data_IF_978043226800
#
_entry.id   IF_978043226800
#
_cell.length_a   1.000
_cell.length_b   1.000
_cell.length_c   1.000
_cell.angle_alpha   90.00
_cell.angle_beta   90.00
_cell.angle_gamma   90.00
#
_symmetry.space_group_name_H-M   'P 1'
#
loop_
_entity.id
_entity.type
_entity.pdbx_description
1 polymer ?
#
# COMPACT_ATOMS: atom_id res chain seq x y z
N UNK A 1 -7.83 -7.48 10.59
CA UNK A 1 -7.19 -6.69 12.03
C UNK A 1 -5.43 -5.96 11.50
N UNK A 2 -4.89 -4.89 12.11
CA UNK A 2 -3.63 -4.33 12.03
C UNK A 2 -2.69 -5.06 12.27
N UNK A 3 -1.38 -5.64 11.64
CA UNK A 3 -0.68 -6.86 12.53
C UNK A 3 0.15 -5.92 14.02
N UNK A 4 0.70 -6.89 14.47
CA UNK A 4 1.05 -6.57 15.71
C UNK A 4 2.76 -5.37 15.02
N UNK A 5 3.11 -4.22 16.17
CA UNK A 5 4.13 -3.74 15.99
C UNK A 5 5.25 -4.74 15.73
N UNK A 6 6.25 -4.54 14.53
CA UNK A 6 7.22 -4.54 15.01
C UNK A 6 8.71 -4.24 15.97
N UNK A 7 9.66 -5.36 16.48
CA UNK A 7 10.04 -4.78 17.52
C UNK A 7 11.28 -3.98 17.20
N UNK A 8 11.47 -4.46 15.50
CA UNK A 8 12.42 -3.82 14.90
C UNK A 8 11.68 -2.97 13.34
N UNK A 9 11.24 -1.86 13.32
CA UNK A 9 10.62 -1.18 12.77
C UNK A 9 11.44 -0.33 11.55
N UNK A 10 11.20 -0.58 10.26
CA UNK A 10 12.14 -0.23 9.32
C UNK A 10 12.38 1.53 9.70
N UNK A 11 13.00 1.77 8.57
CA UNK A 11 13.78 3.30 8.86
C UNK A 11 12.60 4.15 9.09
N UNK A 12 11.57 4.07 7.53
CA UNK A 12 10.42 5.66 7.63
C UNK A 12 9.59 5.07 8.72
N UNK A 13 9.37 3.32 9.58
CA UNK A 13 8.75 3.46 11.04
C UNK A 13 9.05 3.98 11.78
N UNK A 14 10.61 4.04 11.92
CA UNK A 14 11.48 5.20 12.84
C UNK A 14 11.36 6.38 13.18
N UNK A 15 10.90 6.71 12.12
CA UNK A 15 10.91 8.03 11.38
C UNK A 15 9.62 8.88 11.93
N UNK A 16 8.73 8.40 11.17
CA UNK A 16 7.73 9.24 11.53
C UNK A 16 6.91 8.88 12.82
N UNK A 17 7.69 7.48 14.02
CA UNK A 17 7.71 7.69 14.91
C UNK A 17 7.85 8.79 16.07
N UNK A 18 9.69 9.03 15.77
CA UNK A 18 10.24 9.88 16.47
C UNK A 18 9.98 11.45 15.57
N UNK A 19 8.97 11.88 14.64
CA UNK A 19 8.33 12.90 14.14
C UNK A 19 7.55 13.30 13.75
N UNK A 20 6.12 13.38 14.97
CA UNK A 20 4.71 13.47 15.20
C UNK A 20 4.20 14.60 13.91
N UNK A 21 4.96 15.58 14.13
CA UNK A 21 4.38 16.85 12.60
C UNK A 21 4.61 15.57 11.16
N UNK A 22 5.66 15.53 10.89
CA UNK A 22 5.82 14.76 9.63
C UNK A 22 4.94 13.75 9.69
N UNK A 23 4.38 12.88 10.98
CA UNK A 23 3.20 11.88 10.78
C UNK A 23 2.36 12.63 10.40
N UNK A 24 2.05 13.43 11.03
CA UNK A 24 0.36 14.14 10.94
C UNK A 24 0.21 14.81 9.21
N UNK A 25 1.41 15.50 9.01
CA UNK A 25 1.41 15.78 7.30
C UNK A 25 1.22 14.77 6.22
N UNK A 26 2.16 13.83 6.64
CA UNK A 26 1.57 12.34 6.05
C UNK A 26 0.37 11.81 5.46
N UNK A 27 0.00 11.79 6.88
CA UNK A 27 -1.72 10.95 7.37
C UNK A 27 -2.68 12.51 6.76
N UNK A 28 -2.21 13.39 6.67
CA UNK A 28 -3.08 14.32 6.12
C UNK A 28 -3.22 13.73 4.53
N UNK A 29 -2.45 14.09 3.47
CA UNK A 29 -2.03 14.03 2.44
C UNK A 29 -2.60 12.55 2.11
N UNK A 30 -2.88 11.26 2.89
CA UNK A 30 -3.45 10.23 2.69
C UNK A 30 -4.61 10.16 3.07
N UNK A 31 -5.05 11.26 3.73
CA UNK A 31 -6.59 11.24 4.14
C UNK A 31 -7.26 11.75 2.67
N UNK A 32 -6.56 12.69 2.41
CA UNK A 32 -7.34 13.58 1.07
C UNK A 32 -7.01 12.35 -0.29
N UNK A 33 -6.02 12.04 -0.49
CA UNK A 33 -5.44 10.59 -1.55
C UNK A 33 -6.73 10.25 -1.24
N UNK A 34 -7.42 9.16 -0.28
CA UNK A 34 -8.15 8.34 0.15
C UNK A 34 -9.63 8.51 -0.14
N UNK A 35 -9.87 9.95 0.07
CA UNK A 35 -11.63 10.82 -0.54
C UNK A 35 -11.66 10.46 -1.88
N UNK A 36 -10.35 11.00 -2.67
CA UNK A 36 -10.86 11.00 -4.01
C UNK A 36 -11.63 9.67 -4.83
N UNK A 37 -12.48 10.01 -5.69
CA UNK A 37 -13.39 8.57 -6.65
C UNK A 37 -12.23 7.54 -6.80
N UNK A 38 -11.36 7.97 -7.62
CA UNK A 38 -10.27 7.44 -8.40
C UNK A 38 -9.42 5.86 -7.21
N UNK A 39 -8.82 6.93 -5.89
CA UNK A 39 -8.71 6.00 -5.19
C UNK A 39 -9.23 4.85 -4.54
N UNK A 40 -10.56 5.54 -4.28
CA UNK A 40 -11.89 4.13 -3.76
C UNK A 40 -11.83 3.13 -4.92
N UNK A 41 -12.20 3.63 -5.94
CA UNK A 41 -12.35 2.76 -7.39
C UNK A 41 -11.37 1.76 -7.21
N UNK A 42 -10.02 2.48 -7.36
CA UNK A 42 -8.80 1.52 -6.81
C UNK A 42 -8.54 0.38 -5.79
N UNK A 43 -8.77 1.06 -4.88
CA UNK A 43 -9.12 0.21 -3.69
C UNK A 43 -9.86 -1.02 -3.95
N UNK A 44 -11.12 -0.35 -4.47
CA UNK A 44 -12.35 -1.34 -4.47
C UNK A 44 -12.03 -3.05 -5.25
N UNK A 45 -11.40 -2.56 -6.60
CA UNK A 45 -10.88 -3.36 -7.36
C UNK A 45 -9.72 -4.13 -7.11
N UNK A 46 -9.11 -3.82 -5.94
CA UNK A 46 -8.01 -4.34 -5.07
C UNK A 46 -8.39 -5.60 -4.50
N UNK A 47 -9.60 -4.95 -3.43
CA UNK A 47 -10.50 -5.93 -2.94
C UNK A 47 -10.88 -6.91 -3.32
N UNK A 48 -11.78 -6.43 -4.49
CA UNK A 48 -12.65 -7.55 -5.63
C UNK A 48 -11.41 -8.48 -5.87
N UNK A 49 -10.29 -8.45 -5.98
CA UNK A 49 -9.48 -9.64 -6.57
C UNK A 49 -9.27 -10.40 -5.67
N UNK A 50 -8.55 -9.69 -4.10
CA UNK A 50 -8.68 -10.44 -3.14
C UNK A 50 -9.92 -11.38 -2.53
N UNK A 51 -10.76 -10.47 -2.97
CA UNK A 51 -12.37 -11.46 -2.69
C UNK A 51 -12.15 -12.78 -3.76
N UNK A 52 -11.69 -12.79 -4.74
CA UNK A 52 -11.63 -13.75 -5.53
C UNK A 52 -10.38 -14.81 -5.05
N UNK A 53 -9.48 -14.45 -4.68
CA UNK A 53 -8.36 -14.78 -4.23
C UNK A 53 -8.35 -15.82 -2.91
N UNK A 54 -9.55 -15.59 -2.40
CA UNK A 54 -10.16 -16.00 -1.49
C UNK A 54 -9.12 -15.70 -0.03
N UNK A 55 -8.15 -14.92 0.28
CA UNK A 55 -7.14 -13.60 0.98
C UNK A 55 -8.02 -12.53 1.44
N UNK A 56 -8.75 -12.20 1.27
CA UNK A 56 -9.58 -11.27 1.82
C UNK A 56 -9.68 -11.24 3.35
N UNK A 57 -9.72 -10.22 3.95
CA UNK A 57 -9.01 -10.13 5.62
C UNK A 57 -8.66 -10.99 6.16
N UNK A 58 -7.76 -11.56 5.48
CA UNK A 58 -6.39 -12.54 6.52
C UNK A 58 -5.03 -12.28 6.23
N UNK A 59 -4.99 -11.00 5.80
CA UNK A 59 -3.55 -10.38 5.40
C UNK A 59 -2.75 -10.85 4.90
N UNK A 60 -1.81 -11.43 4.77
CA UNK A 60 -0.95 -11.59 3.19
C UNK A 60 -0.61 -10.88 1.74
N UNK A 61 -0.01 -11.15 1.06
CA UNK A 61 0.12 -10.23 0.08
C UNK A 61 -0.33 -9.48 -0.89
N UNK A 62 -0.28 -8.58 -1.43
CA UNK A 62 -0.65 -7.60 -2.11
C UNK A 62 -1.35 -7.80 -3.29
N UNK A 63 -2.12 -7.25 -4.13
CA UNK A 63 -2.80 -7.20 -5.59
C UNK A 63 -1.82 -6.19 -6.20
N UNK A 64 -1.07 -7.18 -6.95
CA UNK A 64 0.21 -5.55 -7.43
C UNK A 64 -0.56 -5.73 -9.31
N UNK A 65 -0.38 -4.45 -9.89
CA UNK A 65 -0.90 -4.77 -11.49
C UNK A 65 0.53 -4.61 -11.90
N UNK A 66 0.37 -5.20 -13.30
CA UNK A 66 1.60 -5.38 -14.06
C UNK A 66 1.53 -4.34 -15.06
N UNK A 67 2.97 -4.14 -15.81
CA UNK A 67 2.56 -3.59 -16.58
C UNK A 67 1.68 -3.60 -18.04
N UNK A 68 1.69 -5.11 -18.21
CA UNK A 68 0.41 -5.35 -18.63
C UNK A 68 -1.46 -4.97 -18.33
N UNK A 69 -1.28 -3.86 -17.13
CA UNK A 69 -2.72 -4.14 -16.23
C UNK A 69 -3.12 -5.55 -15.61
N UNK A 70 -2.45 -6.88 -15.69
CA UNK A 70 -3.24 -7.72 -14.95
C UNK A 70 -2.95 -7.28 -13.43
N UNK A 71 -4.00 -8.09 -12.41
CA UNK A 71 -3.38 -8.23 -10.97
C UNK A 71 -2.53 -9.67 -10.61
N UNK A 72 -1.65 -9.40 -9.94
CA UNK A 72 -0.89 -10.48 -9.66
C UNK A 72 -0.69 -10.16 -7.99
N UNK A 73 -0.43 -11.52 -6.85
CA UNK A 73 -0.06 -11.36 -6.11
C UNK A 73 1.41 -11.07 -5.53
N UNK A 74 1.59 -10.25 -4.89
CA UNK A 74 3.29 -9.77 -4.39
C UNK A 74 3.36 -9.62 -2.84
N UNK A 75 4.47 -10.42 -2.80
CA UNK A 75 4.60 -9.42 -0.93
C UNK A 75 4.36 -7.87 -0.97
N UNK A 76 3.83 -7.76 -0.20
CA UNK A 76 3.57 -6.53 0.14
C UNK A 76 5.01 -5.28 0.42
N UNK A 77 6.12 -6.03 0.77
CA UNK A 77 7.59 -4.86 1.18
C UNK A 77 7.86 -4.85 -0.34
N UNK A 78 8.12 -5.31 -1.50
CA UNK A 78 8.53 -5.23 -2.28
C UNK A 78 7.41 -4.39 -3.00
N UNK A 79 6.23 -4.72 -2.82
CA UNK A 79 5.16 -3.51 -4.11
C UNK A 79 5.28 -2.23 -3.05
N UNK A 80 4.99 -1.91 -1.91
CA UNK A 80 5.18 -0.59 -1.64
C UNK A 80 6.69 0.12 -1.77
N UNK A 81 7.81 -0.53 -1.57
CA UNK A 81 8.95 0.08 -1.68
C UNK A 81 9.31 0.60 -3.48
N UNK A 82 8.85 -0.24 -4.28
CA UNK A 82 8.51 0.29 -5.88
C UNK A 82 7.82 1.22 -6.03
N UNK A 83 6.65 1.52 -5.29
CA UNK A 83 6.00 3.07 -5.46
C UNK A 83 6.57 4.19 -4.49
N UNK A 84 7.58 3.72 -4.16
CA UNK A 84 8.86 4.39 -3.63
C UNK A 84 9.28 6.21 -4.43
N UNK A 85 9.92 6.88 -3.69
CA UNK A 85 11.19 7.13 -4.06
C UNK A 85 12.18 6.60 -5.02
N UNK A 86 12.58 7.22 -6.22
CA UNK A 86 13.52 6.55 -7.13
C UNK A 86 13.30 6.32 -8.19
N UNK A 87 14.29 5.58 -9.30
CA UNK A 87 13.63 4.67 -10.74
C UNK A 87 13.61 3.48 -10.10
N UNK A 88 12.82 2.86 -9.31
CA UNK A 88 12.57 1.66 -8.86
C UNK A 88 10.97 1.52 -10.80
N UNK A 89 11.32 0.75 -11.14
CA UNK A 89 10.48 -0.23 -12.47
C UNK A 89 8.69 0.25 -11.90
N UNK A 90 8.22 1.38 -11.97
CA UNK A 90 7.12 1.38 -11.57
C UNK A 90 6.09 0.64 -12.58
N UNK A 91 5.08 -0.30 -11.58
CA UNK A 91 4.00 -0.39 -12.43
C UNK A 91 2.93 0.26 -12.67
N UNK A 92 1.80 -0.44 -13.77
CA UNK A 92 0.70 0.71 -13.74
C UNK A 92 -0.16 0.90 -13.08
N UNK A 93 -0.57 2.23 -12.86
CA UNK A 93 -1.41 2.45 -11.32
C UNK A 93 -2.75 2.15 -12.39
N UNK A 94 -3.48 1.28 -11.98
CA UNK A 94 -5.05 0.55 -12.42
C UNK A 94 -5.85 2.12 -12.34
#
# INVERSE_FOLDING_TARGET
MAPRRSSNPGKSARYYAKNPDARAKKNAAQRQRNKTSANRKYRSELNAARRREGIYGKGGPDMSHTKSGRLVKEAPKKNRARNGSGRNGRLKKG
#
